data_IF_050745568611
#
_entry.id   IF_050745568611
#
_cell.length_a   1.000
_cell.length_b   1.000
_cell.length_c   1.000
_cell.angle_alpha   90.00
_cell.angle_beta   90.00
_cell.angle_gamma   90.00
#
_symmetry.space_group_name_H-M   'P 1'
#
loop_
_entity.id
_entity.type
_entity.pdbx_description
1 polymer ?
#
# COMPACT_ATOMS: atom_id res chain seq x y z
N UNK A 1 15.61 0.48 3.18
CA UNK A 1 14.62 -0.63 3.75
C UNK A 1 14.93 -1.81 5.08
N UNK A 2 13.65 -2.23 6.00
CA UNK A 2 13.82 -2.80 7.05
C UNK A 2 12.66 -3.84 6.82
N UNK A 3 13.17 -5.06 7.43
CA UNK A 3 12.25 -6.31 7.51
C UNK A 3 12.25 -6.85 6.23
N UNK A 4 11.86 -8.41 6.25
CA UNK A 4 11.55 -9.25 5.14
C UNK A 4 9.86 -10.07 5.55
N UNK A 5 9.20 -9.59 4.53
CA UNK A 5 7.95 -9.93 4.19
C UNK A 5 7.93 -11.42 4.67
N UNK A 6 8.96 -12.07 3.90
CA UNK A 6 8.75 -13.79 3.63
C UNK A 6 9.57 -14.27 5.12
N UNK A 7 9.98 -13.39 5.74
CA UNK A 7 10.83 -14.49 6.93
C UNK A 7 10.20 -13.88 8.53
N UNK A 8 9.97 -12.66 8.43
CA UNK A 8 9.02 -12.00 9.35
C UNK A 8 7.78 -11.67 9.06
N UNK A 9 7.65 -11.56 8.25
CA UNK A 9 6.09 -11.59 7.98
C UNK A 9 5.93 -9.61 7.86
N UNK A 10 6.67 -8.51 8.38
CA UNK A 10 6.70 -7.20 7.65
C UNK A 10 7.87 -6.90 7.06
N UNK A 11 8.01 -5.47 6.00
CA UNK A 11 8.68 -4.70 5.62
C UNK A 11 8.54 -3.12 5.40
N UNK A 12 9.19 -2.35 5.48
CA UNK A 12 9.23 -1.14 5.33
C UNK A 12 10.63 -0.46 4.85
N UNK A 13 9.93 0.55 3.69
CA UNK A 13 10.81 0.82 2.52
C UNK A 13 10.23 2.30 2.47
N UNK A 14 11.72 3.17 2.75
CA UNK A 14 11.42 4.94 2.23
C UNK A 14 11.70 4.74 0.62
N UNK A 15 11.34 5.66 0.09
CA UNK A 15 11.12 5.71 -1.24
C UNK A 15 11.73 7.51 -1.69
N UNK A 16 12.52 7.74 -2.07
CA UNK A 16 13.19 8.99 -2.55
C UNK A 16 13.58 8.94 -3.69
N UNK A 17 12.91 9.85 -4.74
CA UNK A 17 13.61 9.65 -6.36
C UNK A 17 13.06 10.89 -7.46
N UNK A 18 13.42 11.03 -8.22
CA UNK A 18 12.67 11.50 -9.20
C UNK A 18 12.96 10.80 -10.83
N UNK A 19 11.94 11.06 -11.48
CA UNK A 19 11.87 10.28 -12.42
C UNK A 19 11.50 11.26 -14.01
N UNK A 20 12.12 10.90 -15.23
CA UNK A 20 11.93 11.57 -16.33
C UNK A 20 10.81 11.05 -16.82
N UNK A 21 10.45 10.23 -16.51
CA UNK A 21 9.08 9.20 -17.34
C UNK A 21 8.37 8.47 -16.26
N UNK A 22 7.19 9.10 -16.32
CA UNK A 22 5.93 7.59 -16.11
C UNK A 22 6.01 6.25 -16.10
N UNK A 23 6.54 5.81 -15.05
CA UNK A 23 6.57 3.81 -15.14
C UNK A 23 5.38 3.32 -14.57
N UNK A 24 4.78 2.15 -15.00
CA UNK A 24 4.35 1.09 -14.49
C UNK A 24 5.35 0.79 -13.06
N UNK A 25 5.00 0.40 -11.80
CA UNK A 25 5.72 -0.24 -10.94
C UNK A 25 5.09 -1.52 -9.87
N UNK A 26 3.67 -1.63 -10.56
CA UNK A 26 2.67 -2.63 -9.96
C UNK A 26 3.27 -4.37 -10.08
N UNK A 27 4.35 -4.54 -10.92
CA UNK A 27 5.42 -5.74 -10.99
C UNK A 27 6.16 -5.53 -9.68
N UNK A 28 6.77 -4.78 -8.84
CA UNK A 28 6.96 -4.91 -7.80
C UNK A 28 6.50 -5.35 -6.26
N UNK A 29 5.42 -5.22 -6.55
CA UNK A 29 4.19 -5.84 -5.56
C UNK A 29 3.93 -7.43 -5.40
N UNK A 30 4.04 -7.30 -4.40
CA UNK A 30 4.11 -9.50 -3.87
C UNK A 30 2.79 -9.65 -3.52
N UNK A 31 2.34 -11.18 -4.18
CA UNK A 31 1.07 -11.05 -3.97
C UNK A 31 1.02 -12.09 -2.27
N UNK A 32 -0.17 -12.09 -1.86
CA UNK A 32 -0.48 -12.46 -0.89
C UNK A 32 -0.05 -11.16 0.47
N UNK A 33 0.31 -10.04 -0.08
CA UNK A 33 0.75 -8.78 1.29
C UNK A 33 -0.09 -8.07 0.78
N UNK A 34 -0.31 -7.01 2.24
CA UNK A 34 -1.07 -5.90 2.52
C UNK A 34 -0.14 -4.79 2.09
N UNK A 35 -0.24 -4.07 1.47
CA UNK A 35 1.03 -2.75 1.22
C UNK A 35 0.08 -1.23 1.70
N UNK A 36 0.59 -0.50 2.71
CA UNK A 36 -0.19 0.79 2.89
C UNK A 36 1.12 1.92 2.56
N UNK A 37 0.50 2.49 1.91
CA UNK A 37 1.35 3.98 1.66
C UNK A 37 0.78 4.88 2.23
N UNK A 38 2.19 5.79 2.57
CA UNK A 38 2.25 6.81 3.00
C UNK A 38 2.96 8.12 2.50
N UNK A 39 2.25 8.31 1.06
CA UNK A 39 2.67 9.33 0.35
C UNK A 39 2.88 10.87 0.62
N UNK A 40 3.95 11.28 0.94
CA UNK A 40 4.44 12.44 1.35
C UNK A 40 4.53 13.42 0.56
N UNK A 41 4.76 12.74 -0.68
CA UNK A 41 5.35 14.04 -1.86
C UNK A 41 5.48 13.49 -3.07
N UNK A 42 4.54 13.81 -4.59
CA UNK A 42 4.38 13.75 -5.78
C UNK A 42 3.19 12.72 -6.37
N UNK A 43 2.93 12.63 -7.54
CA UNK A 43 1.79 12.02 -7.80
C UNK A 43 2.08 10.83 -8.26
N UNK A 44 0.83 9.62 -7.42
CA UNK A 44 0.70 8.25 -8.26
C UNK A 44 -0.36 8.07 -8.13
N UNK A 45 -0.63 6.70 -8.76
CA UNK A 45 -1.98 5.82 -8.84
C UNK A 45 -2.30 4.17 -8.57
N UNK A 46 -2.83 4.02 -8.11
CA UNK A 46 -2.96 2.59 -7.94
C UNK A 46 -4.54 2.19 -8.68
N UNK A 47 -4.48 0.99 -9.25
CA UNK A 47 -5.48 0.51 -9.65
C UNK A 47 -5.75 0.87 -10.52
N UNK A 48 -6.50 0.69 -11.41
CA UNK A 48 -7.79 1.37 -12.34
C UNK A 48 -8.05 0.55 -13.42
N UNK A 49 -7.62 -0.63 -14.03
CA UNK A 49 -8.05 -1.42 -15.08
C UNK A 49 -9.32 -2.28 -14.47
N UNK A 50 -10.49 -2.06 -15.30
CA UNK A 50 -11.39 -2.76 -14.38
C UNK A 50 -11.74 -3.25 -13.13
N UNK A 51 -11.33 -1.84 -12.73
CA UNK A 51 -11.97 -1.97 -11.29
C UNK A 51 -11.44 -0.42 -10.40
N UNK A 52 -11.39 -0.39 -9.34
CA UNK A 52 -10.71 0.95 -8.63
C UNK A 52 -9.45 1.08 -8.75
N UNK A 53 -9.46 2.38 -8.96
CA UNK A 53 -8.51 3.80 -9.02
C UNK A 53 -8.44 4.42 -8.02
N UNK A 54 -7.26 3.66 -7.13
CA UNK A 54 -6.70 5.90 -5.95
C UNK A 54 -6.10 6.36 -6.39
N UNK A 55 -6.23 7.48 -6.39
CA UNK A 55 -5.24 9.14 -6.55
C UNK A 55 -4.41 9.11 -5.39
N UNK A 56 -2.83 8.87 -5.68
CA UNK A 56 -2.23 9.67 -4.67
C UNK A 56 -1.69 11.12 -4.69
N UNK A 57 -2.06 11.79 -3.89
CA UNK A 57 -1.34 13.32 -3.80
C UNK A 57 -0.61 13.70 -3.06
N UNK A 58 0.38 14.19 -2.62
CA UNK A 58 1.15 14.90 -1.45
C UNK A 58 0.51 14.78 -0.21
N UNK A 59 0.39 14.28 1.10
CA UNK A 59 -0.25 14.16 2.31
C UNK A 59 -1.05 12.57 2.30
N UNK A 60 -1.29 12.24 1.19
CA UNK A 60 -2.28 11.25 1.16
C UNK A 60 -1.89 9.65 2.05
N UNK A 61 -2.31 8.71 2.20
CA UNK A 61 -2.04 7.32 2.47
C UNK A 61 -3.38 7.06 2.09
N UNK A 62 -3.11 5.34 1.92
CA UNK A 62 -4.12 4.52 1.62
C UNK A 62 -3.57 2.72 1.48
N UNK A 63 -3.79 1.73 1.12
CA UNK A 63 -3.88 0.48 1.61
C UNK A 63 -4.31 -0.26 0.00
N UNK A 64 -3.52 -1.40 -0.62
CA UNK A 64 -4.22 -2.38 -1.37
C UNK A 64 -3.45 -3.47 -1.12
N UNK A 65 -3.76 -4.80 -1.97
CA UNK A 65 -3.41 -5.97 -1.74
C UNK A 65 -4.03 -6.74 -3.28
N UNK A 66 -2.65 -7.49 -3.46
CA UNK A 66 -2.55 -8.11 -4.97
C UNK A 66 -2.69 -9.36 -4.89
N UNK A 67 -3.91 -10.25 -5.57
CA UNK A 67 -3.99 -10.97 -4.98
C UNK A 67 -3.81 -12.28 -6.68
N UNK A 68 -4.57 -11.70 -7.34
CA UNK A 68 -4.07 -12.69 -8.79
C UNK A 68 -4.24 -11.64 -9.82
N UNK A 69 -3.72 -11.58 -10.95
CA UNK A 69 -3.54 -10.52 -12.15
C UNK A 69 -3.03 -9.42 -12.21
N UNK A 70 -2.60 -8.64 -12.60
CA UNK A 70 -1.94 -7.56 -12.14
C UNK A 70 -2.71 -6.25 -11.83
N UNK A 71 -1.82 -5.31 -11.16
CA UNK A 71 -2.37 -4.28 -10.18
C UNK A 71 -1.57 -2.99 -10.76
N UNK A 72 -1.95 -2.18 -11.74
CA UNK A 72 -1.42 -1.34 -12.30
C UNK A 72 -0.77 -0.01 -11.34
N UNK A 73 0.02 0.29 -11.38
CA UNK A 73 0.83 1.69 -10.16
C UNK A 73 1.37 2.15 -10.72
N UNK A 74 1.23 3.43 -10.66
CA UNK A 74 2.26 4.53 -11.61
C UNK A 74 2.46 5.90 -10.91
N UNK A 75 3.93 6.43 -11.42
CA UNK A 75 4.37 7.57 -10.76
C UNK A 75 4.01 8.44 -11.42
N UNK A 76 4.12 9.60 -11.33
CA UNK A 76 3.82 11.25 -12.48
C UNK A 76 5.21 11.63 -13.01
N UNK A 77 5.69 11.97 -13.84
CA UNK A 77 7.08 12.13 -14.55
C UNK A 77 7.37 13.52 -13.82
N UNK A 78 8.89 13.65 -13.61
CA UNK A 78 9.36 15.04 -13.13
C UNK A 78 8.92 15.54 -11.66
N UNK A 79 7.76 14.70 -11.20
CA UNK A 79 7.76 15.09 -9.55
C UNK A 79 8.92 14.26 -9.13
N UNK A 80 9.15 14.85 -7.50
CA UNK A 80 10.14 14.36 -6.46
C UNK A 80 9.40 13.63 -5.74
N UNK A 81 9.01 12.23 -6.07
CA UNK A 81 8.05 11.08 -5.39
C UNK A 81 9.65 10.84 -3.74
N UNK A 82 8.70 10.95 -2.80
CA UNK A 82 9.13 10.56 -2.01
C UNK A 82 7.45 10.00 -0.71
N UNK A 83 7.84 8.74 -0.31
CA UNK A 83 7.10 8.08 0.25
C UNK A 83 7.18 6.55 0.71
N UNK A 84 6.77 6.01 2.06
CA UNK A 84 6.89 5.14 3.14
C UNK A 84 5.86 4.04 2.40
N UNK A 85 6.61 2.99 2.08
CA UNK A 85 5.29 1.97 2.25
C UNK A 85 5.70 0.45 3.43
N UNK A 86 4.43 0.23 3.62
CA UNK A 86 4.61 -0.74 5.08
C UNK A 86 3.68 -1.83 4.31
N UNK A 87 4.65 -3.01 4.28
CA UNK A 87 3.81 -4.09 3.64
C UNK A 87 4.27 -5.43 4.78
N UNK A 88 2.85 -6.15 4.69
CA UNK A 88 2.59 -7.27 5.58
C UNK A 88 2.29 -8.08 5.22
N UNK A 89 2.83 -9.61 5.24
CA UNK A 89 1.94 -10.72 4.69
C UNK A 89 0.56 -10.84 5.52
N UNK A 90 -0.34 -11.47 4.51
CA UNK A 90 -1.39 -11.68 4.70
C UNK A 90 -1.56 -13.02 6.14
N UNK A 91 -0.68 -13.69 6.32
CA UNK A 91 -0.55 -14.65 7.47
C UNK A 91 -0.58 -14.34 8.42
N UNK A 92 0.70 -13.03 8.60
CA UNK A 92 0.89 -12.31 9.92
C UNK A 92 0.04 -11.64 10.37
N UNK A 93 -0.30 -10.78 9.13
CA UNK A 93 -1.62 -9.88 9.97
C UNK A 93 -3.34 -10.64 10.37
N UNK A 94 -3.03 -12.14 9.54
CA UNK A 94 -4.52 -12.91 10.01
C UNK A 94 -4.26 -13.43 11.68
N UNK A 95 -2.75 -13.48 11.72
CA UNK A 95 -2.41 -14.72 12.94
C UNK A 95 -2.46 -13.12 14.26
N UNK A 96 -2.08 -11.93 13.78
CA UNK A 96 -1.81 -11.10 14.63
C UNK A 96 -3.15 -10.18 15.13
N UNK A 97 -4.77 -10.04 13.77
CA UNK A 97 -5.41 -9.64 14.07
C UNK A 97 -6.70 -10.44 14.22
N UNK A 98 -6.64 -11.96 14.30
CA UNK A 98 -7.74 -12.95 14.36
C UNK A 98 -8.72 -12.57 15.61
N UNK A 99 -8.35 -11.85 16.92
CA UNK A 99 -8.90 -11.64 17.94
C UNK A 99 -10.02 -10.43 17.64
N UNK A 100 -9.18 -9.67 16.83
CA UNK A 100 -10.20 -8.12 16.76
C UNK A 100 -10.75 -7.91 15.12
N UNK A 101 -10.80 -9.04 14.17
CA UNK A 101 -11.79 -9.34 13.28
C UNK A 101 -12.77 -8.32 13.03
N UNK A 102 -13.67 -8.03 14.09
CA UNK A 102 -14.75 -7.22 14.39
C UNK A 102 -15.13 -5.89 13.98
N UNK A 103 -13.38 -5.65 14.67
CA UNK A 103 -13.27 -4.14 14.66
C UNK A 103 -12.34 -3.36 13.14
N UNK A 104 -12.18 -4.52 12.72
CA UNK A 104 -11.56 -3.87 11.43
C UNK A 104 -12.22 -3.20 10.20
N UNK A 105 -11.60 -2.45 9.72
CA UNK A 105 -12.39 -1.97 8.45
C UNK A 105 -12.76 -2.61 7.38
N UNK A 106 -14.01 -2.69 6.68
CA UNK A 106 -14.38 -3.91 5.92
C UNK A 106 -13.67 -4.23 4.77
N UNK A 107 -12.79 -3.18 3.90
CA UNK A 107 -11.90 -4.05 2.75
C UNK A 107 -10.38 -4.32 3.53
N UNK A 108 -9.86 -4.55 4.64
CA UNK A 108 -9.31 -4.96 5.39
C UNK A 108 -9.81 -6.14 6.02
N UNK A 109 -10.89 -6.61 6.48
CA UNK A 109 -11.25 -7.91 6.94
C UNK A 109 -11.63 -8.92 5.65
N UNK A 110 -12.17 -7.87 4.45
CA UNK A 110 -12.18 -8.94 3.36
C UNK A 110 -10.86 -9.27 2.51
N UNK A 111 -9.96 -8.42 2.96
CA UNK A 111 -8.29 -9.18 2.41
C UNK A 111 -8.03 -10.29 3.28
N UNK A 112 -8.58 -10.00 4.46
CA UNK A 112 -7.77 -11.00 5.84
C UNK A 112 -8.22 -12.33 5.67
N UNK A 113 -9.50 -12.39 6.01
CA UNK A 113 -10.15 -13.12 6.22
C UNK A 113 -11.92 -13.48 4.90
N UNK A 114 -11.02 -13.02 3.81
CA UNK A 114 -12.02 -13.02 3.11
C UNK A 114 -11.92 -14.98 2.54
N UNK A 115 -13.22 -15.00 1.79
CA UNK A 115 -12.87 -16.35 1.10
C UNK A 115 -12.26 -16.57 -0.01
N UNK A 116 -12.50 -15.22 -1.08
CA UNK A 116 -11.78 -15.13 -2.38
C UNK A 116 -10.68 -14.20 -2.15
N UNK A 117 -9.52 -14.75 -2.52
CA UNK A 117 -8.40 -13.39 -2.85
C UNK A 117 -8.57 -12.93 -4.13
N UNK A 118 -8.85 -11.89 -3.82
CA UNK A 118 -8.77 -10.39 -4.92
C UNK A 118 -8.20 -9.69 -4.81
N UNK A 119 -7.96 -8.55 -5.72
CA UNK A 119 -7.00 -7.10 -5.78
C UNK A 119 -8.24 -6.40 -5.16
N UNK A 120 -7.76 -5.25 -4.38
CA UNK A 120 -8.23 -4.40 -3.63
C UNK A 120 -7.41 -3.56 -3.75
N UNK A 121 -7.97 -2.32 -3.65
CA UNK A 121 -7.34 -0.76 -3.56
C UNK A 121 -8.17 -0.06 -3.17
N UNK A 122 -7.88 0.38 -1.15
CA UNK A 122 -8.85 1.23 -0.76
C UNK A 122 -8.58 2.80 -1.32
N UNK A 123 -9.64 3.61 -1.07
CA UNK A 123 -9.34 5.13 -1.48
C UNK A 123 -8.41 5.62 -0.76
N UNK A 124 -7.50 6.27 -1.52
CA UNK A 124 -6.44 7.64 -0.55
C UNK A 124 -7.46 8.48 0.35
N UNK A 125 -6.63 8.79 1.52
CA UNK A 125 -7.28 9.72 2.14
C UNK A 125 -6.29 10.92 2.51
N UNK A 126 -6.39 11.93 3.29
CA UNK A 126 -5.56 12.51 4.00
C UNK A 126 -4.57 12.12 4.70
N UNK A 127 -3.05 11.98 5.59
CA UNK A 127 -2.70 11.51 6.65
C UNK A 127 -3.54 12.32 7.44
N UNK A 128 -3.86 11.58 8.84
CA UNK A 128 -3.99 11.96 10.34
C UNK A 128 -2.45 12.69 10.45
N UNK A 129 -3.05 13.49 12.11
CA UNK A 129 -1.82 14.07 12.39
C UNK A 129 -0.79 13.55 12.38
N UNK A 130 -1.34 11.89 13.74
CA UNK A 130 -0.58 11.13 13.96
C UNK A 130 0.25 10.10 12.65
N UNK A 131 -0.18 9.67 12.14
CA UNK A 131 0.21 9.35 10.65
C UNK A 131 1.12 9.92 10.25
N UNK A 132 1.32 11.32 10.28
CA UNK A 132 2.17 12.41 9.94
C UNK A 132 3.33 12.70 10.47
N UNK A 133 3.68 12.80 12.05
CA UNK A 133 3.92 12.50 13.39
C UNK A 133 4.70 11.21 12.90
N UNK A 134 4.42 10.32 12.91
CA UNK A 134 5.62 8.66 12.29
C UNK A 134 6.03 9.01 11.25
N UNK A 135 5.61 9.18 10.11
CA UNK A 135 6.31 9.26 9.14
C UNK A 135 7.47 10.35 8.81
N UNK A 136 7.54 11.56 9.74
CA UNK A 136 8.34 12.67 9.77
C UNK A 136 9.07 11.87 11.09
N UNK A 137 8.98 10.70 11.59
CA UNK A 137 10.25 9.79 12.82
C UNK A 137 11.13 9.24 12.22
N UNK A 138 10.22 8.77 11.14
CA UNK A 138 11.61 7.53 9.99
C UNK A 138 12.54 8.52 9.39
#
# INVERSE_FOLDING_TARGET
MYGDVDKIGVAIEWHDFRIERSFNWGRTFHPNSLEFCLNLNGHGAVGGVGGTRSDYLPGNCGYYALADGPLPASRRAHDHHQFVTLEFSREHLRNELAQNEADLQPEIRRILFGRKEENVVAPARPMTLQQRSVVASL
#
